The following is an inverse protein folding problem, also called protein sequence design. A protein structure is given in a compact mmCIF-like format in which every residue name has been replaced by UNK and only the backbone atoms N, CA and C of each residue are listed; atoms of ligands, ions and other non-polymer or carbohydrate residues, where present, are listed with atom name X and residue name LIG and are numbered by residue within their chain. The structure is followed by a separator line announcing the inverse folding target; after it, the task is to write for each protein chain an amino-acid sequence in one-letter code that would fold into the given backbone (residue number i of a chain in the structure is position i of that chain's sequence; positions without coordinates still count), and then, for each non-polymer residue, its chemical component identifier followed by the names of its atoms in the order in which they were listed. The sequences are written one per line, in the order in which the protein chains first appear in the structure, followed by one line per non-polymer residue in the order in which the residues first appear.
data_IF_382996877676
#
_entry.id   IF_382996877676
#
_cell.length_a   1.000
_cell.length_b   1.000
_cell.length_c   1.000
_cell.angle_alpha   90.00
_cell.angle_beta   90.00
_cell.angle_gamma   90.00
#
_symmetry.space_group_name_H-M   'P 1'
#
loop_
_entity.id
_entity.type
_entity.pdbx_description
1 polymer ?
#
# COMPACT_ATOMS: atom_id res chain seq x y z
N UNK A 1 2.23 -1.20 -26.75
CA UNK A 1 1.29 -2.07 -26.67
C UNK A 1 0.69 -2.52 -24.89
N UNK A 2 -0.36 -2.78 -24.63
CA UNK A 2 -0.93 -3.45 -23.36
C UNK A 2 -0.44 -4.61 -23.32
N UNK A 3 -0.15 -5.42 -22.39
CA UNK A 3 -0.58 -6.73 -22.24
C UNK A 3 -1.71 -7.56 -22.11
N UNK A 4 -2.91 -6.28 -21.47
CA UNK A 4 -4.39 -6.64 -21.66
C UNK A 4 -5.24 -5.98 -22.87
N UNK A 5 -5.15 -6.91 -23.44
CA UNK A 5 -6.51 -6.60 -24.94
C UNK A 5 -8.07 -5.53 -23.90
N UNK A 6 -8.19 -5.62 -22.84
CA UNK A 6 -9.43 -5.07 -22.10
C UNK A 6 -9.36 -5.18 -20.89
N UNK A 7 -10.05 -4.88 -20.30
CA UNK A 7 -10.44 -4.58 -18.79
C UNK A 7 -10.95 -6.44 -18.51
N UNK A 8 -9.92 -6.94 -17.43
CA UNK A 8 -10.38 -8.53 -17.31
C UNK A 8 -12.05 -8.66 -16.88
N UNK A 9 -12.20 -10.12 -17.44
CA UNK A 9 -13.70 -10.44 -17.08
C UNK A 9 -13.37 -11.34 -15.76
N UNK A 10 -14.29 -11.72 -15.12
CA UNK A 10 -14.15 -12.93 -13.74
C UNK A 10 -13.94 -14.11 -14.31
N UNK A 11 -14.08 -14.35 -15.53
CA UNK A 11 -13.72 -15.71 -15.77
C UNK A 11 -11.94 -16.05 -16.05
N UNK A 12 -11.39 -14.49 -16.61
CA UNK A 12 -9.74 -14.74 -17.20
C UNK A 12 -9.62 -14.30 -15.47
N UNK A 13 -9.55 -13.72 -14.56
CA UNK A 13 -9.52 -13.22 -12.99
C UNK A 13 -9.04 -15.06 -12.76
N UNK A 14 -10.20 -15.92 -13.02
CA UNK A 14 -10.61 -16.96 -12.16
C UNK A 14 -9.59 -17.96 -12.73
N UNK A 15 -9.27 -17.44 -14.28
CA UNK A 15 -7.64 -18.51 -14.81
C UNK A 15 -6.86 -17.91 -14.26
N UNK A 16 -6.59 -16.48 -14.18
CA UNK A 16 -5.28 -16.03 -13.86
C UNK A 16 -4.72 -16.56 -12.44
N UNK A 17 -5.94 -16.80 -11.15
CA UNK A 17 -5.59 -17.66 -10.45
C UNK A 17 -5.46 -18.64 -10.61
N UNK A 18 -6.09 -19.51 -11.42
CA UNK A 18 -5.66 -20.87 -11.11
C UNK A 18 -3.73 -20.96 -11.71
N UNK A 19 -3.48 -20.08 -13.08
CA UNK A 19 -1.98 -19.84 -13.16
C UNK A 19 -1.01 -19.67 -11.98
N UNK A 20 -1.68 -18.74 -11.04
CA UNK A 20 -0.77 -18.15 -10.03
C UNK A 20 -0.46 -19.10 -9.18
N UNK A 21 -1.26 -20.51 -8.76
CA UNK A 21 -1.60 -21.60 -7.67
C UNK A 21 -0.57 -22.08 -8.58
N UNK A 22 -0.75 -22.86 -9.94
CA UNK A 22 0.79 -23.67 -10.45
C UNK A 22 1.63 -23.33 -10.44
N UNK A 23 2.03 -21.62 -10.07
CA UNK A 23 3.25 -21.11 -10.02
C UNK A 23 3.72 -21.11 -8.66
N UNK A 24 3.02 -21.40 -7.32
CA UNK A 24 3.10 -21.88 -5.80
C UNK A 24 2.35 -21.00 -4.99
N UNK A 25 1.77 -19.43 -6.00
CA UNK A 25 0.87 -18.55 -5.12
C UNK A 25 -0.37 -19.26 -4.46
N UNK A 26 -0.72 -18.69 -3.14
CA UNK A 26 -1.44 -19.24 -2.31
C UNK A 26 -3.05 -18.42 -2.85
N UNK A 27 -3.85 -19.03 -4.24
CA UNK A 27 -4.54 -18.75 -4.85
C UNK A 27 -5.75 -19.81 -5.33
N UNK A 28 -7.14 -19.50 -5.06
CA UNK A 28 -8.18 -20.36 -6.05
C UNK A 28 -8.70 -20.22 -6.97
N UNK A 29 -8.27 -20.86 -8.01
CA UNK A 29 -8.67 -20.20 -9.44
C UNK A 29 -9.72 -21.72 -9.72
N UNK A 30 -9.99 -21.02 -11.30
CA UNK A 30 -10.21 -22.63 -11.90
C UNK A 30 -9.75 -22.20 -13.58
N UNK A 31 -9.58 -22.98 -14.15
CA UNK A 31 -9.36 -23.76 -15.61
C UNK A 31 -10.23 -23.24 -16.27
N UNK A 32 -10.34 -21.87 -16.97
CA UNK A 32 -11.16 -21.24 -17.81
C UNK A 32 -10.29 -21.23 -19.27
N UNK A 33 -10.84 -21.13 -20.11
CA UNK A 33 -10.48 -20.13 -21.87
C UNK A 33 -9.73 -19.60 -21.22
N UNK A 34 -8.74 -19.03 -21.67
CA UNK A 34 -7.90 -17.60 -21.49
C UNK A 34 -6.98 -17.45 -22.93
N UNK A 35 -7.17 -15.64 -23.83
CA UNK A 35 -6.58 -15.40 -24.63
C UNK A 35 -5.28 -15.01 -24.27
N UNK A 36 -4.73 -14.91 -22.93
CA UNK A 36 -3.05 -15.18 -22.84
C UNK A 36 -2.53 -16.21 -22.48
N UNK A 37 -1.52 -16.12 -23.13
CA UNK A 37 -0.09 -16.99 -23.11
C UNK A 37 1.28 -16.77 -22.14
N UNK A 38 1.55 -16.46 -21.02
CA UNK A 38 2.69 -16.46 -20.63
C UNK A 38 3.35 -17.07 -20.57
N UNK A 39 4.72 -16.62 -20.75
CA UNK A 39 5.57 -17.47 -21.04
C UNK A 39 7.07 -17.15 -19.82
N UNK A 40 6.65 -18.07 -19.24
CA UNK A 40 7.17 -18.29 -17.79
C UNK A 40 6.76 -17.26 -16.75
N UNK A 41 7.50 -17.29 -15.71
CA UNK A 41 6.69 -16.86 -14.46
C UNK A 41 7.16 -15.34 -14.35
N UNK A 42 7.43 -14.34 -14.98
CA UNK A 42 8.10 -12.92 -15.27
C UNK A 42 7.00 -12.48 -15.88
N UNK A 43 6.56 -13.31 -17.43
CA UNK A 43 5.46 -12.53 -18.05
C UNK A 43 4.18 -12.77 -17.25
N UNK A 44 3.78 -13.81 -16.79
CA UNK A 44 3.27 -14.35 -15.46
C UNK A 44 2.72 -13.37 -14.43
N UNK A 45 3.82 -12.36 -13.67
CA UNK A 45 3.91 -11.60 -12.94
C UNK A 45 3.38 -10.32 -13.57
N UNK A 46 3.95 -10.20 -14.95
CA UNK A 46 3.63 -9.02 -15.41
C UNK A 46 2.25 -8.65 -15.70
N UNK A 47 1.59 -9.53 -16.11
CA UNK A 47 0.42 -9.84 -16.70
C UNK A 47 -1.02 -10.06 -15.45
N UNK A 48 -0.57 -10.49 -14.37
CA UNK A 48 -0.96 -10.37 -13.06
C UNK A 48 -0.83 -8.86 -12.43
N UNK A 49 0.52 -8.29 -12.71
CA UNK A 49 0.42 -6.81 -12.32
C UNK A 49 -0.44 -5.68 -13.16
N UNK A 50 -0.74 -6.07 -14.21
CA UNK A 50 -1.83 -5.10 -15.12
C UNK A 50 -3.40 -5.51 -14.97
N UNK A 51 -3.34 -6.97 -14.42
CA UNK A 51 -4.80 -7.22 -14.29
C UNK A 51 -4.82 -6.83 -12.27
N UNK A 52 -3.97 -6.86 -11.39
CA UNK A 52 -4.09 -6.22 -10.45
C UNK A 52 -4.70 -4.99 -9.73
N UNK A 53 -4.80 -3.93 -11.18
CA UNK A 53 -5.42 -2.58 -11.10
C UNK A 53 -7.06 -3.14 -10.91
N UNK A 54 -7.55 -4.15 -11.44
CA UNK A 54 -8.97 -4.76 -11.05
C UNK A 54 -9.36 -5.50 -9.85
N UNK A 55 -8.68 -6.31 -9.58
CA UNK A 55 -9.06 -6.88 -8.46
C UNK A 55 -7.91 -6.98 -7.12
N UNK A 56 -8.41 -6.25 -6.05
CA UNK A 56 -7.73 -5.76 -5.14
C UNK A 56 -6.94 -7.53 -4.13
N UNK A 57 -7.39 -8.98 -4.46
CA UNK A 57 -7.28 -10.18 -4.00
C UNK A 57 -5.68 -9.94 -4.85
N UNK A 58 -5.28 -9.68 -6.26
CA UNK A 58 -4.13 -9.93 -6.31
C UNK A 58 -3.02 -9.43 -5.85
N UNK A 59 -3.35 -8.12 -4.56
CA UNK A 59 -1.87 -7.60 -3.90
C UNK A 59 -1.52 -8.57 -3.20
N UNK A 60 -2.50 -8.96 -2.34
CA UNK A 60 -1.89 -10.19 -1.84
C UNK A 60 -1.04 -11.14 -2.05
N UNK A 61 -2.01 -12.06 -2.90
CA UNK A 61 -1.21 -13.38 -3.50
C UNK A 61 0.08 -12.94 -4.41
N UNK A 62 -0.04 -11.66 -5.27
CA UNK A 62 1.34 -11.59 -6.21
C UNK A 62 2.32 -11.14 -4.74
N UNK A 63 2.05 -10.32 -3.75
CA UNK A 63 3.14 -10.17 -2.97
C UNK A 63 3.68 -11.60 -2.52
N UNK A 64 2.80 -12.53 -1.71
CA UNK A 64 3.49 -13.66 -1.41
C UNK A 64 3.97 -14.42 -2.16
N UNK A 65 3.76 -14.82 -3.52
CA UNK A 65 4.23 -15.73 -4.63
C UNK A 65 5.87 -14.60 -4.88
N UNK A 66 5.89 -13.39 -4.29
CA UNK A 66 7.44 -12.68 -4.41
C UNK A 66 8.07 -12.78 -3.52
N UNK A 67 7.31 -12.77 -2.16
CA UNK A 67 8.25 -13.67 -0.98
C UNK A 67 8.62 -14.58 -1.04
N UNK A 68 8.15 -15.55 -1.80
CA UNK A 68 8.35 -17.00 -1.65
C UNK A 68 9.03 -17.42 -2.64
N UNK A 69 9.42 -16.66 -3.70
CA UNK A 69 9.39 -16.95 -4.94
C UNK A 69 10.72 -16.06 -5.89
N UNK A 70 11.11 -15.33 -5.22
CA UNK A 70 11.54 -14.26 -5.92
C UNK A 70 12.90 -14.71 -6.50
N UNK A 71 13.69 -15.61 -5.49
CA UNK A 71 15.00 -16.23 -6.33
C UNK A 71 14.42 -16.88 -7.31
N UNK A 72 13.61 -17.46 -8.18
CA UNK A 72 13.38 -17.75 -9.33
C UNK A 72 13.05 -16.84 -10.14
N UNK A 73 13.68 -15.86 -9.88
CA UNK A 73 12.73 -14.55 -11.11
C UNK A 73 14.03 -14.11 -11.60
N UNK A 74 14.21 -14.03 -12.36
CA UNK A 74 14.85 -13.26 -13.95
C UNK A 74 14.59 -11.93 -13.55
N UNK A 75 15.65 -10.51 -12.90
CA UNK A 75 15.22 -9.81 -12.72
C UNK A 75 15.55 -8.58 -13.95
N UNK A 76 16.05 -9.18 -14.95
CA UNK A 76 15.94 -8.47 -16.14
C UNK A 76 15.09 -8.69 -17.51
N UNK A 77 14.54 -10.28 -17.16
CA UNK A 77 13.71 -10.68 -17.63
C UNK A 77 12.32 -9.93 -17.12
N UNK A 78 12.17 -9.73 -16.41
CA UNK A 78 10.89 -9.07 -15.70
C UNK A 78 10.86 -7.71 -15.89
N UNK A 79 12.03 -6.58 -15.81
CA UNK A 79 12.05 -5.70 -16.50
C UNK A 79 11.43 -5.68 -17.89
N UNK A 80 11.79 -6.46 -19.00
CA UNK A 80 11.48 -6.49 -20.62
C UNK A 80 9.89 -6.81 -20.15
N UNK A 81 9.78 -7.60 -19.73
CA UNK A 81 7.75 -7.89 -19.40
C UNK A 81 7.29 -6.68 -18.80
N UNK A 82 7.89 -6.16 -17.87
CA UNK A 82 7.06 -4.72 -17.27
C UNK A 82 7.35 -3.41 -18.40
N UNK A 83 8.20 -3.63 -19.58
CA UNK A 83 8.03 -2.45 -20.37
C UNK A 83 6.80 -2.45 -21.52
N UNK A 84 6.03 -3.84 -21.23
CA UNK A 84 5.05 -4.25 -22.43
C UNK A 84 3.65 -3.60 -21.37
N UNK A 85 4.01 -3.75 -20.25
CA UNK A 85 2.63 -3.20 -19.34
C UNK A 85 2.41 -1.50 -19.46
N UNK A 86 0.70 -1.86 -19.97
CA UNK A 86 0.21 -0.41 -18.69
C UNK A 86 0.65 0.08 -18.10
N UNK A 87 0.74 -0.48 -17.13
CA UNK A 87 0.75 -0.17 -15.80
C UNK A 87 2.36 -0.20 -14.78
N UNK A 88 3.54 -0.24 -15.46
CA UNK A 88 4.57 -1.34 -14.91
C UNK A 88 4.58 -0.94 -13.39
N UNK A 89 4.22 0.52 -12.84
CA UNK A 89 4.03 0.53 -11.30
C UNK A 89 3.43 0.20 -10.21
N UNK A 90 1.89 -0.66 -11.00
CA UNK A 90 1.20 -0.97 -10.66
C UNK A 90 2.11 -2.75 -9.87
N UNK A 91 3.09 -3.04 -10.36
CA UNK A 91 3.65 -4.09 -9.87
C UNK A 91 4.68 -3.57 -9.04
N UNK A 92 5.27 -2.64 -9.08
CA UNK A 92 6.30 -1.45 -8.69
C UNK A 92 5.48 -1.47 -6.81
N UNK A 93 4.01 -1.17 -6.90
CA UNK A 93 3.44 -1.22 -5.35
C UNK A 93 3.90 -2.09 -4.63
N UNK A 94 3.31 -3.91 -5.58
CA UNK A 94 4.08 -5.01 -4.78
C UNK A 94 4.89 -4.96 -3.94
N UNK A 95 6.19 -4.56 -5.11
CA UNK A 95 7.36 -4.92 -5.03
C UNK A 95 7.85 -3.76 -3.36
N UNK A 96 6.94 -2.55 -3.31
CA UNK A 96 7.32 -1.86 -2.12
C UNK A 96 7.14 -2.33 -1.27
N UNK A 97 5.64 -2.92 -1.38
CA UNK A 97 5.12 -3.69 -0.05
C UNK A 97 6.42 -4.85 0.65
N UNK A 98 6.95 -5.67 -0.78
CA UNK A 98 7.44 -7.07 -0.45
C UNK A 98 8.93 -6.34 0.00
N UNK A 99 10.07 -5.26 -0.18
CA UNK A 99 10.43 -4.46 0.41
C UNK A 99 10.98 -4.54 1.83
N UNK A 100 9.43 -3.85 2.64
CA UNK A 100 8.74 -4.02 3.75
C UNK A 100 8.77 -4.98 4.66
N UNK A 101 8.41 -6.14 4.03
CA UNK A 101 8.07 -7.03 4.58
C UNK A 101 9.48 -8.37 4.58
N UNK A 102 10.27 -8.03 4.14
CA UNK A 102 11.49 -8.47 4.25
C UNK A 102 12.80 -7.96 4.50
N UNK A 103 13.44 -8.23 5.26
CA UNK A 103 15.32 -8.04 5.76
C UNK A 103 15.97 -8.53 4.88
N UNK A 104 16.17 -9.72 3.90
CA UNK A 104 16.94 -10.04 3.23
C UNK A 104 17.44 -8.72 2.38
N UNK A 105 18.57 -8.96 2.34
CA UNK A 105 19.45 -7.87 1.29
C UNK A 105 19.23 -8.26 -0.21
N UNK A 106 19.25 -9.57 -0.72
CA UNK A 106 19.10 -9.90 -1.78
C UNK A 106 17.96 -9.25 -2.75
N UNK A 107 16.50 -9.97 -2.17
CA UNK A 107 15.29 -9.69 -2.43
C UNK A 107 15.91 -7.63 -2.86
N UNK A 108 16.21 -6.88 -1.77
CA UNK A 108 15.85 -5.68 -1.59
C UNK A 108 16.61 -4.94 -2.73
N UNK A 109 18.20 -5.84 -3.38
CA UNK A 109 19.01 -5.48 -4.15
C UNK A 109 17.80 -5.57 -6.03
N UNK A 110 17.49 -6.88 -5.69
CA UNK A 110 16.71 -7.47 -6.67
C UNK A 110 15.16 -6.26 -7.30
N UNK A 111 14.40 -5.96 -5.89
CA UNK A 111 13.32 -4.89 -5.77
C UNK A 111 14.32 -3.68 -6.48
N UNK A 112 15.54 -3.01 -5.81
CA UNK A 112 15.90 -1.56 -6.53
C UNK A 112 16.44 -1.60 -7.74
N UNK A 113 16.94 -3.06 -8.25
CA UNK A 113 17.18 -2.82 -9.34
C UNK A 113 15.84 -3.22 -10.45
N UNK A 114 15.07 -3.71 -10.19
CA UNK A 114 13.55 -4.05 -11.17
C UNK A 114 13.30 -2.22 -11.05
N UNK A 115 13.21 -2.01 -10.33
CA UNK A 115 12.01 -0.53 -9.36
C UNK A 115 13.24 0.78 -10.55
N UNK A 116 14.60 0.33 -10.99
CA UNK A 116 15.28 1.86 -11.09
C UNK A 116 14.78 2.19 -12.46
N UNK A 117 14.91 3.57 -12.74
CA UNK A 117 14.58 4.19 -13.73
C UNK A 117 13.04 4.42 -14.62
N UNK A 118 12.20 4.19 -13.50
CA UNK A 118 10.74 4.24 -13.39
C UNK A 118 9.97 5.09 -13.72
N UNK A 119 9.17 6.20 -13.89
CA UNK A 119 8.77 7.34 -13.88
C UNK A 119 7.43 7.26 -13.46
N UNK A 120 7.21 8.24 -12.35
CA UNK A 120 5.65 8.22 -11.58
C UNK A 120 4.52 8.61 -12.24
N UNK A 121 3.43 7.93 -12.17
CA UNK A 121 2.16 7.64 -12.59
C UNK A 121 1.84 9.38 -12.49
N UNK A 122 1.50 10.18 -13.56
CA UNK A 122 1.22 12.00 -14.05
C UNK A 122 0.07 11.91 -14.57
N UNK A 123 -1.16 12.57 -14.22
CA UNK A 123 -1.16 12.94 -12.75
C UNK A 123 -1.43 11.64 -11.97
N UNK A 124 -1.42 11.88 -10.80
CA UNK A 124 -1.75 10.81 -9.80
C UNK A 124 -2.85 10.22 -9.93
N UNK A 125 -3.25 8.94 -10.08
CA UNK A 125 -4.47 8.04 -10.17
C UNK A 125 -5.15 7.63 -9.10
N UNK A 126 -6.57 6.80 -9.03
CA UNK A 126 -6.67 6.08 -8.34
C UNK A 126 -5.80 4.37 -8.67
N UNK A 127 -5.64 3.85 -7.48
CA UNK A 127 -5.01 2.00 -7.90
C UNK A 127 -5.92 1.65 -8.07
N UNK A 128 -7.27 1.57 -7.65
CA UNK A 128 -7.68 0.70 -8.02
C UNK A 128 -9.23 1.32 -9.24
N UNK A 129 -9.61 -0.05 -10.30
CA UNK A 129 -9.78 1.37 -11.34
C UNK A 129 -11.60 1.65 -10.82
N UNK A 130 -11.84 0.25 -10.27
CA UNK A 130 -13.58 -0.14 -10.40
C UNK A 130 -14.21 -0.05 -8.74
N UNK A 131 -13.32 -0.32 -7.87
CA UNK A 131 -13.76 -0.55 -6.10
C UNK A 131 -14.60 0.75 -5.64
N UNK A 132 -14.42 1.62 -6.28
CA UNK A 132 -15.67 2.38 -5.70
C UNK A 132 -16.03 3.62 -6.35
N UNK A 133 -17.09 3.98 -5.77
CA UNK A 133 -18.39 5.60 -6.76
C UNK A 133 -17.52 6.83 -6.04
N UNK A 134 -16.94 7.84 -6.66
CA UNK A 134 -16.84 8.97 -6.44
C UNK A 134 -18.17 9.35 -5.64
N UNK A 135 -17.84 10.30 -4.34
CA UNK A 135 -18.22 11.24 -3.76
C UNK A 135 -18.98 10.54 -3.00
N UNK A 136 -18.85 9.17 -2.41
CA UNK A 136 -19.31 8.65 -1.44
C UNK A 136 -18.17 8.79 -0.07
N UNK A 137 -19.19 8.95 1.08
CA UNK A 137 -18.60 9.04 2.42
C UNK A 137 -17.31 8.24 3.07
N UNK A 138 -17.47 7.24 2.36
CA UNK A 138 -15.96 6.36 2.56
C UNK A 138 -14.98 6.91 1.43
N UNK A 139 -15.11 7.36 0.29
CA UNK A 139 -14.25 7.69 -0.81
C UNK A 139 -13.79 9.34 -0.14
N UNK A 140 -14.20 9.98 0.60
CA UNK A 140 -13.93 11.20 1.33
C UNK A 140 -13.41 11.10 2.14
N UNK A 141 -13.53 9.29 3.23
CA UNK A 141 -12.62 9.46 4.68
C UNK A 141 -11.33 8.93 4.08
N UNK A 142 -11.29 8.81 2.91
CA UNK A 142 -10.02 7.89 2.27
C UNK A 142 -9.57 9.03 1.66
N UNK A 143 -9.60 9.74 0.83
CA UNK A 143 -9.42 10.72 1.09
C UNK A 143 -8.20 11.30 1.94
N UNK A 144 -6.96 11.52 1.43
CA UNK A 144 -5.74 12.12 1.80
C UNK A 144 -5.54 11.21 3.07
N UNK A 145 -5.44 9.69 2.80
CA UNK A 145 -4.89 8.15 3.50
C UNK A 145 -4.21 7.68 2.75
N UNK A 146 -3.30 8.25 1.89
CA UNK A 146 -2.54 7.50 0.79
C UNK A 146 -1.20 6.78 1.30
N UNK A 147 -1.16 5.40 1.26
CA UNK A 147 0.19 4.69 1.33
C UNK A 147 1.24 5.02 0.72
N UNK A 148 2.63 5.26 1.46
CA UNK A 148 3.52 5.21 0.89
C UNK A 148 3.96 5.07 -0.41
N UNK A 149 3.76 3.16 -0.39
CA UNK A 149 3.82 2.38 -1.27
C UNK A 149 3.14 2.70 -2.57
N UNK A 150 2.11 3.21 -2.14
CA UNK A 150 0.82 4.01 -3.97
C UNK A 150 1.64 5.07 -4.38
N UNK A 151 1.82 6.14 -3.73
CA UNK A 151 2.32 7.38 -3.30
C UNK A 151 3.45 7.21 -4.44
N UNK A 152 4.47 6.91 -4.05
CA UNK A 152 5.61 6.81 -4.76
C UNK A 152 5.14 6.36 -6.12
N UNK A 153 4.58 5.58 -6.42
CA UNK A 153 4.62 5.51 -7.80
C UNK A 153 3.14 6.02 -8.33
N UNK A 154 2.81 7.33 -7.61
CA UNK A 154 1.86 8.15 -8.69
C UNK A 154 0.26 7.58 -8.80
N UNK A 155 0.10 6.98 -7.29
CA UNK A 155 -1.33 6.18 -7.43
C UNK A 155 -1.76 6.92 -6.08
N UNK A 156 -2.89 6.69 -6.12
CA UNK A 156 -4.01 6.79 -4.74
C UNK A 156 -4.35 5.37 -4.16
N UNK A 157 -3.95 4.88 -3.11
CA UNK A 157 -4.20 3.44 -2.78
C UNK A 157 -4.21 3.32 -1.39
N UNK A 158 -5.00 2.53 -0.06
CA UNK A 158 -5.31 2.95 1.13
C UNK A 158 -5.29 1.15 1.74
N UNK A 159 -4.85 0.26 0.68
CA UNK A 159 -5.01 -0.96 0.62
C UNK A 159 -3.63 -1.65 1.36
N UNK A 160 -4.14 -2.43 2.16
CA UNK A 160 -2.61 -3.11 2.93
C UNK A 160 -3.00 -4.57 2.74
N UNK A 161 -2.12 -5.23 2.04
CA UNK A 161 -1.85 -6.79 1.79
C UNK A 161 -1.04 -7.19 3.25
N UNK A 162 -1.80 -8.73 3.54
CA UNK A 162 -0.99 -9.07 4.38
C UNK A 162 0.49 -10.09 4.13
N UNK A 163 1.19 -9.81 4.52
CA UNK A 163 2.54 -10.09 4.55
C UNK A 163 2.50 -11.86 4.83
N UNK A 164 1.90 -12.32 5.89
CA UNK A 164 1.48 -13.88 6.95
C UNK A 164 0.60 -13.37 7.16
N UNK A 165 0.23 -14.80 6.84
CA UNK A 165 -0.98 -15.29 7.12
C UNK A 165 -1.48 -15.47 8.95
N UNK A 166 -0.53 -16.15 9.29
CA UNK A 166 -0.10 -16.74 10.54
C UNK A 166 0.03 -15.66 11.69
N UNK A 167 0.96 -14.48 11.20
CA UNK A 167 1.01 -13.31 12.08
C UNK A 167 -0.30 -12.44 11.76
N UNK A 168 -0.62 -12.46 10.78
CA UNK A 168 -1.40 -10.98 9.89
C UNK A 168 -1.06 -10.23 9.78
N UNK A 169 0.54 -10.13 9.98
CA UNK A 169 0.96 -8.34 9.82
C UNK A 169 0.72 -8.04 8.50
N UNK A 170 0.10 -6.47 8.40
CA UNK A 170 -0.78 -6.18 7.39
C UNK A 170 0.84 -4.83 7.64
N UNK A 171 0.69 -4.84 5.96
CA UNK A 171 1.66 -3.87 5.39
C UNK A 171 1.34 -2.16 5.08
N UNK A 172 1.97 -1.45 4.94
CA UNK A 172 1.55 -0.13 4.49
C UNK A 172 2.35 0.67 5.55
N UNK A 173 2.89 1.90 5.33
CA UNK A 173 2.94 2.91 6.06
C UNK A 173 2.93 4.35 5.65
N UNK A 174 1.91 5.28 6.68
CA UNK A 174 1.53 6.61 5.98
C UNK A 174 2.99 7.74 6.24
N UNK A 175 3.30 8.39 4.94
CA UNK A 175 4.13 9.21 5.09
C UNK A 175 3.68 10.59 6.39
N UNK A 176 4.45 11.54 5.91
CA UNK A 176 4.90 12.30 7.43
C UNK A 176 3.79 13.41 6.77
N UNK A 177 2.90 13.60 6.04
CA UNK A 177 2.25 14.75 5.71
C UNK A 177 0.69 13.89 5.41
N UNK A 178 0.20 12.62 5.41
CA UNK A 178 -0.61 12.11 5.30
C UNK A 178 -0.76 11.90 7.12
N UNK A 179 -0.08 11.56 7.60
CA UNK A 179 0.04 11.02 9.16
C UNK A 179 -0.44 13.03 10.45
N UNK A 180 0.02 13.93 9.15
CA UNK A 180 -0.16 15.20 10.05
C UNK A 180 -1.10 15.41 9.81
N UNK A 181 -2.10 15.49 8.44
CA UNK A 181 -3.31 15.35 8.13
C UNK A 181 -4.64 14.49 8.79
N UNK A 182 -4.31 13.34 8.86
CA UNK A 182 -4.88 11.82 9.84
C UNK A 182 -4.88 12.97 10.91
N UNK A 183 -3.68 13.37 12.11
CA UNK A 183 -4.04 13.70 13.24
C UNK A 183 -5.07 15.45 13.58
N UNK A 184 -4.41 16.12 12.61
CA UNK A 184 -5.50 17.44 12.58
C UNK A 184 -6.88 17.13 12.53
N UNK A 185 -7.26 15.92 11.31
CA UNK A 185 -8.74 15.36 11.50
C UNK A 185 -9.18 14.80 12.78
N UNK A 186 -8.41 14.32 13.41
CA UNK A 186 -8.58 13.60 14.95
C UNK A 186 -9.11 14.35 15.69
N UNK A 187 -8.01 15.45 15.54
CA UNK A 187 -7.70 16.63 17.02
C UNK A 187 -9.08 18.05 16.31
N UNK A 188 -9.67 18.22 14.97
CA UNK A 188 -10.79 18.57 14.88
C UNK A 188 -12.00 17.96 15.12
N UNK A 189 -11.87 16.38 15.31
CA UNK A 189 -13.32 16.19 15.82
C UNK A 189 -13.29 15.48 16.95
N UNK A 190 -12.36 15.55 17.51
CA UNK A 190 -11.98 15.18 19.61
C UNK A 190 -11.16 16.48 20.22
N UNK A 191 -11.61 17.62 21.17
CA UNK A 191 -10.66 18.32 22.12
C UNK A 191 -9.61 17.56 22.60
N UNK A 192 -9.58 16.54 22.64
CA UNK A 192 -8.53 15.39 23.00
C UNK A 192 -8.28 14.19 22.00
N UNK A 193 -6.76 13.86 22.43
CA UNK A 193 -6.79 12.37 21.58
C UNK A 193 -5.70 12.03 22.62
N UNK A 194 -5.98 10.80 22.51
CA UNK A 194 -5.08 9.86 23.56
C UNK A 194 -4.00 9.23 22.22
N UNK A 195 -2.46 8.90 22.62
CA UNK A 195 -1.43 8.12 22.38
C UNK A 195 -2.57 6.75 21.32
N UNK A 196 -3.43 6.22 22.24
CA UNK A 196 -4.07 5.38 21.66
C UNK A 196 -5.12 5.45 20.65
N UNK A 197 -5.69 6.57 20.61
CA UNK A 197 -6.71 7.08 19.37
C UNK A 197 -5.89 7.16 18.16
N UNK A 198 -4.19 7.76 18.06
CA UNK A 198 -3.88 8.28 17.11
C UNK A 198 -3.40 6.50 16.23
N UNK A 199 -2.52 6.20 17.24
CA UNK A 199 -1.97 5.08 16.72
C UNK A 199 -3.37 4.12 15.90
N UNK A 200 -4.69 3.86 16.68
CA UNK A 200 -5.38 3.49 15.89
C UNK A 200 -5.90 3.64 14.33
N UNK A 201 -5.55 5.46 14.66
CA UNK A 201 -6.52 6.41 13.27
C UNK A 201 -5.22 6.03 12.30
N UNK A 202 -3.88 5.92 12.63
CA UNK A 202 -2.93 5.54 11.38
C UNK A 202 -2.99 4.17 11.54
N UNK A 203 -3.85 2.96 11.95
CA UNK A 203 -3.77 1.66 11.81
C UNK A 203 -2.77 0.71 12.63
N UNK A 204 -1.91 1.68 13.53
CA UNK A 204 -0.76 0.71 13.93
C UNK A 204 0.53 0.59 13.00
N UNK A 205 0.79 1.94 11.77
CA UNK A 205 1.25 1.45 11.24
C UNK A 205 2.83 2.20 11.47
N UNK A 206 2.77 2.80 12.49
CA UNK A 206 3.93 3.55 13.21
C UNK A 206 4.23 2.53 14.68
N UNK A 207 5.43 3.13 14.94
CA UNK A 207 5.91 3.17 16.34
C UNK A 207 5.47 4.04 17.49
N UNK A 208 5.02 3.40 18.50
CA UNK A 208 4.78 4.66 19.59
C UNK A 208 5.76 5.60 20.05
N UNK A 209 7.19 5.45 19.75
CA UNK A 209 8.24 6.60 19.84
C UNK A 209 7.91 7.50 18.50
N UNK A 210 7.40 6.80 17.11
CA UNK A 210 6.93 7.86 16.25
C UNK A 210 5.79 8.77 16.40
N UNK A 211 5.00 8.31 16.88
CA UNK A 211 3.57 8.57 17.01
C UNK A 211 4.19 9.79 18.55
N UNK A 212 4.16 9.38 19.71
CA UNK A 212 4.67 10.68 20.34
C UNK A 212 5.67 11.60 19.34
N UNK A 213 6.39 11.75 19.03
CA UNK A 213 7.38 12.28 18.27
C UNK A 213 6.20 13.52 17.28
N UNK A 214 5.17 12.86 16.65
CA UNK A 214 4.56 13.52 15.90
C UNK A 214 3.52 14.22 16.74
N UNK A 215 3.01 13.72 17.66
CA UNK A 215 2.10 14.62 18.79
C UNK A 215 3.07 15.93 19.42
N UNK A 216 4.44 15.60 19.45
CA UNK A 216 4.88 16.57 20.20
C UNK A 216 5.39 17.87 19.14
N UNK A 217 5.06 17.49 17.60
CA UNK A 217 5.61 18.03 16.65
C UNK A 217 4.97 19.39 15.98
N UNK A 218 3.22 19.03 16.50
CA UNK A 218 2.15 19.65 16.42
C UNK A 218 1.56 20.42 17.52
N UNK A 219 2.64 20.67 18.81
CA UNK A 219 2.47 21.24 19.65
C UNK A 219 1.72 21.29 20.55
N UNK A 220 1.23 20.06 20.81
CA UNK A 220 0.26 19.77 21.15
C UNK A 220 0.41 19.58 23.23
N UNK A 221 -0.29 19.89 23.97
CA UNK A 221 0.30 19.96 25.30
C UNK A 221 -0.40 18.51 25.90
N UNK A 222 0.49 17.91 26.73
CA UNK A 222 -0.09 16.85 27.36
C UNK A 222 -0.55 17.18 28.46
N UNK A 223 -2.10 16.66 28.84
CA UNK A 223 -2.66 16.08 30.19
C UNK A 223 -3.14 14.85 30.59
N UNK A 224 -2.30 14.83 31.97
CA UNK A 224 -2.14 13.74 32.97
C UNK A 224 -1.03 13.05 32.39
N UNK A 225 -0.38 12.16 33.39
CA UNK A 225 0.62 11.26 33.63
C UNK A 225 0.25 9.48 33.13
N UNK A 226 1.32 9.26 32.42
CA UNK A 226 1.92 7.57 31.90
C UNK A 226 0.49 7.16 30.90
N UNK A 227 0.18 6.00 31.03
CA UNK A 227 -0.66 5.32 29.94
C UNK A 227 -2.48 6.17 29.73
N UNK A 228 -2.45 7.07 30.77
CA UNK A 228 -3.45 7.97 30.57
C UNK A 228 -3.42 9.82 29.73
N UNK A 229 -2.41 9.75 29.72
CA UNK A 229 -1.86 11.10 28.80
C UNK A 229 -2.72 11.71 27.81
N UNK A 230 -3.61 12.52 27.40
CA UNK A 230 -4.31 12.79 26.37
C UNK A 230 -3.55 14.30 26.02
N UNK A 231 -4.00 14.17 24.63
CA UNK A 231 -3.27 15.87 23.73
C UNK A 231 -4.16 16.25 23.69
N UNK A 232 -4.56 17.72 23.69
CA UNK A 232 -4.84 18.73 23.03
C UNK A 232 -4.39 19.74 22.63
N UNK A 233 -5.00 20.23 21.59
CA UNK A 233 -4.52 22.07 21.21
C UNK A 233 -4.66 22.58 22.05
N UNK A 234 -3.50 23.19 22.33
CA UNK A 234 -3.32 24.69 23.47
C UNK A 234 -4.20 25.55 23.17
N UNK A 235 -4.71 25.70 24.33
CA UNK A 235 -5.93 27.16 24.25
C UNK A 235 -5.13 28.13 24.03
N UNK A 236 -6.01 29.03 23.29
CA UNK A 236 -5.19 30.32 22.93
C UNK A 236 -5.10 31.42 24.42
N UNK A 237 -6.19 30.99 25.32
CA UNK A 237 -6.16 31.33 26.89
C UNK A 237 -5.25 31.16 27.45
N UNK A 238 -4.11 30.24 27.67
CA UNK A 238 -3.21 29.90 27.78
C UNK A 238 -2.07 30.18 27.77
N UNK A 239 -1.98 30.68 26.66
CA UNK A 239 -0.80 31.51 26.23
C UNK A 239 -0.45 33.16 26.46
N UNK A 240 -1.36 33.34 26.98
CA UNK A 240 -1.45 34.78 27.85
C UNK A 240 -0.51 34.88 29.11
N UNK A 241 -0.68 33.59 29.95
CA UNK A 241 -0.54 33.18 31.32
C UNK A 241 1.03 33.46 31.47
N UNK A 242 2.16 32.96 30.46
CA UNK A 242 3.50 33.03 30.55
C UNK A 242 4.29 34.20 29.94
N UNK A 243 3.46 35.09 29.33
CA UNK A 243 4.01 36.75 29.89
C UNK A 243 3.75 37.40 30.49
N UNK A 244 4.15 36.77 31.79
CA UNK A 244 4.44 37.58 33.46
C UNK A 244 5.46 36.95 33.78
#
# INVERSE_FOLDING_TARGET
MSLLRHPPTEAELERLYHELALAGARSIGRRRPWAYRPVGLESLLALAGEMLRYDPRLLGILLQLILERWGDLNPLELRRQMTAMRWPQALLVVLSFARIASLDPELRRFIDYVSAGWPRVQPAERFFVDTEKPGTRMAERRFGRNLQQYARWGFLGTERPTADTATRSVLGRYDARTRRDILAALISRRDEVSLGDYLSAVDHSISRQQALADLRRLGLEPVGRGRGTRWHRRSPRNARKRVL
#
